data_IF_919842097175
#
_entry.id   IF_919842097175
#
_cell.length_a   1.000
_cell.length_b   1.000
_cell.length_c   1.000
_cell.angle_alpha   90.00
_cell.angle_beta   90.00
_cell.angle_gamma   90.00
#
_symmetry.space_group_name_H-M   'P 1'
#
loop_
_entity.id
_entity.type
_entity.pdbx_description
1 polymer ?
#
# COMPACT_ATOMS: atom_id res chain seq x y z
N UNK A 1 -59.61 -42.29 2.27
CA UNK A 1 -59.20 -41.38 3.27
C UNK A 1 -58.71 -41.56 4.44
N UNK A 2 -58.75 -42.68 4.95
CA UNK A 2 -58.20 -43.77 6.16
C UNK A 2 -56.96 -44.31 6.00
N UNK A 3 -55.94 -44.38 5.04
CA UNK A 3 -54.98 -44.63 5.00
C UNK A 3 -53.43 -43.47 5.18
N UNK A 4 -53.50 -42.58 4.66
CA UNK A 4 -53.16 -41.24 4.91
C UNK A 4 -52.70 -40.94 6.33
N UNK A 5 -53.90 -40.76 7.44
CA UNK A 5 -53.76 -40.88 8.91
C UNK A 5 -53.26 -41.79 9.51
N UNK A 6 -52.98 -42.85 9.25
CA UNK A 6 -52.28 -44.86 9.15
C UNK A 6 -50.70 -44.07 9.33
N UNK A 7 -50.62 -43.36 8.22
CA UNK A 7 -49.29 -43.13 7.85
C UNK A 7 -48.50 -42.14 8.45
N UNK A 8 -49.23 -41.17 9.11
CA UNK A 8 -49.08 -40.32 9.72
C UNK A 8 -48.56 -40.34 11.23
N UNK A 9 -49.94 -41.59 11.50
CA UNK A 9 -49.92 -42.01 13.11
C UNK A 9 -48.60 -42.74 13.30
N UNK A 10 -47.50 -43.43 12.48
CA UNK A 10 -46.96 -44.73 12.42
C UNK A 10 -45.41 -43.89 12.58
N UNK A 11 -45.95 -42.67 11.68
CA UNK A 11 -44.12 -41.73 11.30
C UNK A 11 -44.05 -41.10 13.18
N UNK A 12 -45.15 -40.41 13.29
CA UNK A 12 -44.90 -39.75 15.19
C UNK A 12 -44.83 -40.93 16.01
N UNK A 13 -45.17 -41.73 16.42
CA UNK A 13 -44.36 -43.47 17.23
C UNK A 13 -43.18 -43.03 17.27
N UNK A 14 -42.38 -43.29 16.30
CA UNK A 14 -40.64 -43.38 16.00
C UNK A 14 -40.30 -41.87 16.07
N UNK A 15 -40.73 -41.49 17.56
CA UNK A 15 -39.51 -40.74 18.33
C UNK A 15 -38.42 -41.80 18.44
N UNK A 16 -36.96 -41.28 18.16
CA UNK A 16 -35.60 -41.92 18.44
C UNK A 16 -35.59 -41.87 19.86
N UNK A 17 -36.02 -42.44 20.66
CA UNK A 17 -35.38 -42.76 21.94
C UNK A 17 -33.62 -42.83 21.96
N UNK A 18 -33.32 -42.27 21.78
CA UNK A 18 -31.00 -41.96 21.95
C UNK A 18 -30.99 -41.48 23.39
N UNK A 19 -31.22 -41.77 24.19
CA UNK A 19 -30.73 -41.75 25.56
C UNK A 19 -29.25 -41.08 25.67
N UNK A 20 -28.39 -39.88 25.32
CA UNK A 20 -27.38 -39.80 25.52
C UNK A 20 -27.00 -39.91 26.94
N UNK A 21 -26.21 -41.19 26.90
CA UNK A 21 -25.19 -41.51 27.55
C UNK A 21 -23.86 -40.86 27.57
N UNK A 22 -23.30 -39.99 28.52
CA UNK A 22 -22.16 -39.26 28.31
C UNK A 22 -21.15 -40.09 28.51
N UNK A 23 -20.11 -40.25 27.14
CA UNK A 23 -19.42 -41.64 27.15
C UNK A 23 -18.02 -41.17 28.24
N UNK A 24 -17.60 -42.02 29.33
CA UNK A 24 -16.60 -41.51 30.30
C UNK A 24 -15.23 -41.48 29.43
N UNK A 25 -14.38 -40.42 29.20
CA UNK A 25 -13.55 -40.99 28.88
C UNK A 25 -12.16 -41.02 29.33
N UNK A 26 -11.50 -42.09 29.43
CA UNK A 26 -10.43 -42.18 30.63
C UNK A 26 -9.40 -41.18 30.19
N UNK A 27 -8.95 -40.05 31.44
CA UNK A 27 -8.13 -39.01 31.16
C UNK A 27 -6.63 -39.30 30.62
N UNK A 28 -6.06 -39.58 29.86
CA UNK A 28 -4.82 -39.67 29.44
C UNK A 28 -3.70 -39.58 29.89
N UNK A 29 -3.07 -40.09 30.69
CA UNK A 29 -1.55 -40.07 31.41
C UNK A 29 -0.81 -39.16 30.60
N UNK A 30 -0.74 -37.90 30.59
CA UNK A 30 0.49 -36.66 29.86
C UNK A 30 1.71 -37.19 30.49
N UNK A 31 2.76 -37.74 29.86
CA UNK A 31 4.15 -37.44 30.51
C UNK A 31 4.53 -36.06 30.65
N UNK A 32 5.34 -35.55 31.12
CA UNK A 32 6.22 -34.80 31.78
C UNK A 32 6.65 -34.03 30.66
N UNK A 33 6.52 -32.56 30.31
CA UNK A 33 6.75 -31.81 29.03
C UNK A 33 8.65 -31.75 29.34
N UNK A 34 9.29 -31.98 30.42
CA UNK A 34 10.25 -32.07 30.08
C UNK A 34 11.72 -32.66 29.67
N UNK A 35 10.79 -33.73 29.46
CA UNK A 35 11.47 -34.93 28.64
C UNK A 35 11.90 -34.32 26.88
N UNK A 36 10.87 -33.58 26.73
CA UNK A 36 10.99 -32.96 25.15
C UNK A 36 12.10 -31.72 25.46
N UNK A 37 12.06 -31.08 26.50
CA UNK A 37 12.89 -30.06 26.92
C UNK A 37 14.64 -30.48 26.08
N UNK A 38 14.37 -31.44 27.39
CA UNK A 38 15.75 -31.72 27.38
C UNK A 38 16.81 -32.51 26.84
N UNK A 39 15.98 -33.24 25.58
CA UNK A 39 15.95 -34.53 24.32
C UNK A 39 15.93 -32.73 23.10
N UNK A 40 15.59 -31.76 23.32
CA UNK A 40 15.59 -30.80 22.08
C UNK A 40 16.95 -29.91 22.33
N UNK A 41 17.30 -29.56 23.75
CA UNK A 41 18.35 -29.06 23.86
C UNK A 41 20.14 -29.66 23.53
N UNK A 42 19.91 -30.93 23.76
CA UNK A 42 20.93 -31.98 23.41
C UNK A 42 21.47 -32.03 21.91
N UNK A 43 20.59 -31.76 21.09
CA UNK A 43 20.47 -32.14 19.70
C UNK A 43 21.21 -30.62 19.02
N UNK A 44 20.39 -29.36 19.55
CA UNK A 44 20.99 -28.29 19.53
C UNK A 44 22.52 -28.05 19.43
N UNK A 45 22.84 -27.99 20.94
CA UNK A 45 24.33 -28.34 20.97
C UNK A 45 25.47 -29.10 20.06
N UNK A 46 24.71 -30.35 19.65
CA UNK A 46 25.40 -31.63 18.56
C UNK A 46 25.42 -30.65 17.32
N UNK A 47 24.99 -30.20 17.06
CA UNK A 47 24.68 -29.17 15.23
C UNK A 47 25.07 -28.29 15.29
N UNK A 48 25.35 -27.34 16.65
CA UNK A 48 26.41 -25.99 16.82
C UNK A 48 27.71 -26.33 16.81
N UNK A 49 28.15 -27.40 17.61
CA UNK A 49 29.38 -27.74 17.81
C UNK A 49 30.15 -28.10 15.98
N UNK A 50 29.77 -28.85 15.47
CA UNK A 50 30.05 -29.14 14.25
C UNK A 50 30.45 -28.32 12.77
N UNK A 51 29.42 -26.94 12.76
CA UNK A 51 29.87 -26.10 11.83
C UNK A 51 31.16 -24.91 12.15
N UNK A 52 31.32 -25.01 13.53
CA UNK A 52 33.14 -24.05 13.79
C UNK A 52 33.80 -24.83 13.24
N UNK A 53 34.46 -25.88 13.05
CA UNK A 53 35.17 -26.94 13.43
C UNK A 53 36.08 -26.80 11.63
N UNK A 54 34.59 -26.68 10.63
CA UNK A 54 35.33 -26.75 9.49
C UNK A 54 35.79 -25.26 8.32
N UNK A 55 36.03 -24.32 8.93
CA UNK A 55 36.59 -22.70 8.72
C UNK A 55 37.52 -23.04 7.69
N UNK A 56 37.82 -22.61 6.67
CA UNK A 56 38.24 -22.86 5.56
C UNK A 56 39.93 -22.05 6.30
N UNK A 57 41.21 -21.64 6.68
CA UNK A 57 41.74 -20.95 6.27
C UNK A 57 42.43 -20.63 4.93
N UNK A 58 41.94 -19.25 4.46
CA UNK A 58 42.69 -18.41 3.32
C UNK A 58 44.08 -18.04 3.62
N UNK A 59 44.89 -18.50 2.81
CA UNK A 59 46.32 -18.13 2.44
C UNK A 59 46.44 -17.56 1.47
N UNK A 60 46.33 -16.20 1.09
CA UNK A 60 46.51 -15.54 0.14
C UNK A 60 45.86 -13.75 0.42
N UNK A 61 46.87 -12.95 0.26
CA UNK A 61 46.40 -11.42 0.27
C UNK A 61 46.17 -10.91 -1.26
N UNK A 62 44.67 -10.61 -1.62
CA UNK A 62 44.32 -10.30 -2.81
C UNK A 62 45.05 -8.66 -2.72
N UNK A 63 45.83 -8.19 -4.08
CA UNK A 63 46.10 -6.76 -4.40
C UNK A 63 44.83 -6.45 -4.92
N UNK A 64 44.77 -5.32 -4.39
CA UNK A 64 43.37 -4.61 -4.77
C UNK A 64 43.87 -3.19 -5.20
N UNK A 65 44.14 -2.90 -6.40
CA UNK A 65 44.32 -1.72 -7.44
C UNK A 65 43.09 -1.03 -7.10
N UNK A 66 43.27 0.24 -6.58
CA UNK A 66 42.55 1.22 -6.27
C UNK A 66 42.88 2.14 -7.40
N UNK A 67 41.60 2.68 -7.94
CA UNK A 67 41.57 3.83 -9.12
C UNK A 67 41.87 5.51 -8.30
N UNK A 68 43.08 5.49 -8.87
CA UNK A 68 43.31 7.07 -9.01
C UNK A 68 42.46 7.88 -9.20
N UNK A 69 41.83 8.93 -8.38
CA UNK A 69 41.46 10.30 -9.06
C UNK A 69 41.92 11.66 -8.98
N UNK A 70 42.82 11.81 -10.10
CA UNK A 70 43.56 13.25 -10.24
C UNK A 70 42.26 14.26 -10.56
N UNK A 71 42.90 15.05 -9.52
CA UNK A 71 42.19 16.34 -9.71
C UNK A 71 43.50 17.58 -9.70
N UNK A 72 43.22 18.41 -11.22
CA UNK A 72 44.11 19.34 -11.24
C UNK A 72 43.50 20.85 -10.67
N UNK A 73 44.26 21.41 -9.97
CA UNK A 73 43.87 22.57 -9.31
C UNK A 73 45.30 23.54 -9.67
N UNK A 74 45.19 24.35 -10.95
CA UNK A 74 46.29 25.70 -11.54
C UNK A 74 45.44 26.47 -10.36
N UNK A 75 47.36 26.98 -9.94
CA UNK A 75 47.16 28.85 -9.23
C UNK A 75 48.01 29.23 -10.09
N UNK A 76 48.13 30.67 -9.75
CA UNK A 76 49.43 31.34 -10.53
C UNK A 76 50.09 31.76 -10.06
N UNK A 77 51.19 30.73 -9.88
CA UNK A 77 52.63 30.91 -9.99
C UNK A 77 53.71 29.98 -10.88
N UNK A 78 53.57 29.64 -11.22
CA UNK A 78 54.71 28.56 -12.80
C UNK A 78 55.35 27.66 -12.08
N UNK A 79 55.60 27.10 -10.56
CA UNK A 79 56.07 25.92 -10.52
C UNK A 79 55.25 24.84 -9.68
N UNK A 80 55.77 23.87 -9.45
CA UNK A 80 55.04 22.43 -9.43
C UNK A 80 55.91 22.07 -8.50
N UNK A 81 55.39 21.82 -7.01
CA UNK A 81 55.51 20.80 -5.52
C UNK A 81 55.19 19.98 -5.45
N UNK A 82 55.37 18.44 -6.11
CA UNK A 82 55.22 17.18 -5.83
C UNK A 82 55.07 16.98 -3.73
N UNK A 83 53.79 16.72 -3.38
CA UNK A 83 53.50 16.33 -1.80
C UNK A 83 52.77 15.52 -2.06
N UNK A 84 52.99 14.08 -1.41
CA UNK A 84 52.16 13.10 -1.25
C UNK A 84 52.54 12.21 -0.23
N UNK A 85 50.94 12.47 0.13
CA UNK A 85 50.48 11.80 1.71
C UNK A 85 49.56 11.04 2.02
N UNK A 86 49.56 9.92 2.15
CA UNK A 86 48.80 8.60 2.14
C UNK A 86 47.49 9.13 3.43
N UNK A 87 46.21 8.75 2.39
CA UNK A 87 45.21 8.71 3.66
C UNK A 87 45.17 7.45 3.63
N UNK A 88 44.82 7.51 5.51
CA UNK A 88 44.48 6.34 6.42
C UNK A 88 42.78 6.13 6.22
N UNK A 89 42.67 5.00 6.16
CA UNK A 89 41.25 4.47 6.34
C UNK A 89 40.84 4.18 7.76
N UNK A 90 39.99 4.97 8.85
CA UNK A 90 39.95 3.93 9.79
C UNK A 90 38.41 2.91 9.99
N UNK A 91 38.90 2.24 10.35
CA UNK A 91 37.70 0.94 10.51
C UNK A 91 37.07 1.55 12.10
N UNK A 92 35.76 1.19 11.69
CA UNK A 92 35.20 1.32 13.11
C UNK A 92 34.79 0.34 13.89
N UNK A 93 35.76 -0.47 14.92
CA UNK A 93 35.55 -0.97 15.81
C UNK A 93 36.51 -1.61 16.71
N UNK A 94 36.64 -0.63 17.73
CA UNK A 94 37.66 -0.86 18.93
C UNK A 94 36.77 -0.44 19.98
N UNK A 95 37.03 -1.35 21.25
CA UNK A 95 36.39 -0.59 22.56
C UNK A 95 37.49 -0.67 23.64
N UNK A 96 38.02 0.65 24.11
CA UNK A 96 38.89 1.17 24.87
C UNK A 96 38.11 0.91 26.12
N UNK A 97 39.08 0.04 26.97
CA UNK A 97 38.73 -0.18 28.38
C UNK A 97 40.39 0.25 29.42
N UNK A 98 40.21 0.45 30.15
CA UNK A 98 40.94 0.75 31.46
C UNK A 98 42.25 1.37 31.04
N UNK A 99 42.63 2.31 32.12
CA UNK A 99 43.32 2.87 33.04
C UNK A 99 44.83 3.14 32.76
N UNK A 100 45.93 4.15 33.20
CA UNK A 100 46.51 4.70 34.69
C UNK A 100 47.01 5.48 34.12
N UNK A 101 47.74 6.49 35.51
CA UNK A 101 48.32 7.18 35.55
C UNK A 101 48.25 8.89 36.04
N UNK A 102 48.44 8.59 37.14
CA UNK A 102 48.19 9.67 38.44
C UNK A 102 49.23 10.74 37.82
N UNK A 103 49.14 12.11 38.38
CA UNK A 103 50.17 12.73 39.52
C UNK A 103 48.91 14.12 40.19
N UNK A 104 49.00 13.98 41.57
CA UNK A 104 49.47 15.32 42.71
C UNK A 104 48.99 16.63 42.44
N UNK A 105 48.34 17.47 42.89
CA UNK A 105 48.70 17.03 44.50
C UNK A 105 47.08 18.76 45.11
N UNK A 106 46.72 18.24 46.26
CA UNK A 106 46.44 18.91 47.26
C UNK A 106 44.91 19.80 47.27
N UNK A 107 44.22 19.55 48.78
CA UNK A 107 43.15 20.09 49.30
C UNK A 107 43.23 21.68 49.91
N UNK A 108 42.34 22.35 50.35
CA UNK A 108 40.93 22.44 50.27
C UNK A 108 40.70 23.49 50.95
N UNK A 109 38.91 23.71 50.26
CA UNK A 109 38.13 25.05 51.39
C UNK A 109 38.34 26.50 51.12
N UNK A 110 37.23 27.18 50.36
CA UNK A 110 36.81 27.86 51.14
C UNK A 110 35.40 28.06 50.80
N UNK A 111 34.62 29.19 51.22
CA UNK A 111 33.34 29.45 51.15
C UNK A 111 32.71 31.12 51.31
N UNK A 112 31.82 32.07 50.69
CA UNK A 112 31.54 32.96 50.07
C UNK A 112 31.85 33.87 49.04
N UNK A 113 30.88 34.22 48.08
CA UNK A 113 29.96 35.57 48.29
C UNK A 113 29.26 35.51 47.07
N UNK A 114 27.95 36.58 47.47
CA UNK A 114 27.06 37.11 46.34
C UNK A 114 27.07 38.58 46.51
N UNK A 115 27.52 39.44 45.01
CA UNK A 115 25.63 39.91 44.53
C UNK A 115 25.70 39.96 43.50
N UNK A 116 24.93 40.42 43.26
CA UNK A 116 23.43 41.08 41.94
C UNK A 116 23.74 42.84 41.79
N UNK A 117 22.56 43.40 41.57
CA UNK A 117 22.52 43.69 40.09
C UNK A 117 22.87 45.05 39.26
N UNK A 118 22.53 45.60 38.41
CA UNK A 118 21.80 46.81 37.71
C UNK A 118 21.69 46.30 35.76
N UNK A 119 20.57 46.25 35.56
CA UNK A 119 19.77 47.03 35.13
C UNK A 119 19.55 48.27 33.69
N UNK A 120 19.06 48.10 33.00
CA UNK A 120 18.48 49.11 32.47
C UNK A 120 17.24 48.25 31.29
N UNK A 121 15.79 48.20 30.88
CA UNK A 121 14.75 48.89 31.00
C UNK A 121 14.41 50.08 29.61
N UNK A 122 13.50 48.96 28.92
CA UNK A 122 11.67 50.21 28.71
C UNK A 122 11.29 49.55 27.81
N UNK A 123 10.25 49.01 28.01
CA UNK A 123 9.08 50.03 28.21
C UNK A 123 8.28 49.59 26.83
N UNK A 124 6.56 48.99 26.40
CA UNK A 124 5.48 49.26 27.53
C UNK A 124 4.31 48.75 26.68
N UNK A 125 4.12 47.76 27.53
CA UNK A 125 2.31 47.71 27.59
C UNK A 125 1.00 47.74 26.45
N UNK A 126 0.07 47.32 26.24
CA UNK A 126 -0.51 46.89 27.32
C UNK A 126 -2.41 46.20 26.77
N UNK A 127 -2.78 44.96 27.35
CA UNK A 127 -4.23 44.93 27.64
C UNK A 127 -5.38 44.68 26.44
N UNK A 128 -5.94 43.36 26.45
CA UNK A 128 -7.08 42.61 26.92
C UNK A 128 -8.24 43.21 26.50
N UNK A 129 -9.30 42.30 26.34
CA UNK A 129 -10.66 42.31 26.31
C UNK A 129 -11.64 42.30 25.33
N UNK A 130 -12.69 40.96 25.01
CA UNK A 130 -13.74 40.89 24.71
C UNK A 130 -15.05 41.92 24.83
N UNK A 131 -15.80 41.68 23.78
CA UNK A 131 -17.47 41.53 24.17
C UNK A 131 -17.96 41.91 22.45
N UNK A 132 -18.35 40.86 21.96
CA UNK A 132 -19.94 40.51 22.15
C UNK A 132 -21.22 41.51 21.58
N UNK A 133 -21.53 40.68 20.53
CA UNK A 133 -22.95 40.59 19.95
C UNK A 133 -23.54 42.39 19.72
N UNK A 134 -23.63 42.30 18.10
CA UNK A 134 -25.14 41.83 17.69
C UNK A 134 -25.65 41.96 16.06
N UNK A 135 -26.88 40.82 16.09
CA UNK A 135 -27.40 40.93 14.38
C UNK A 135 -27.80 42.45 13.90
N UNK A 136 -27.94 42.28 12.48
CA UNK A 136 -29.07 42.93 11.78
C UNK A 136 -29.19 41.68 10.70
N UNK A 137 -30.54 42.22 10.06
CA UNK A 137 -31.03 40.99 8.77
C UNK A 137 -30.69 42.02 7.85
N UNK A 138 -30.79 41.59 6.12
CA UNK A 138 -31.17 42.41 5.06
C UNK A 138 -30.52 41.15 3.75
N UNK A 139 -31.48 40.61 3.19
CA UNK A 139 -31.81 40.18 1.36
C UNK A 139 -31.36 41.59 0.85
N UNK A 140 -30.84 41.00 -0.44
CA UNK A 140 -31.79 40.77 -1.34
C UNK A 140 -31.75 40.34 -2.81
N UNK A 141 -32.82 39.47 -3.11
CA UNK A 141 -33.47 39.18 -4.10
C UNK A 141 -32.71 38.59 -5.74
N UNK A 142 -33.34 37.23 -6.01
CA UNK A 142 -33.62 36.40 -7.28
C UNK A 142 -32.90 37.38 -8.73
N UNK A 143 -32.00 36.63 -9.70
CA UNK A 143 -31.89 36.14 -10.37
C UNK A 143 -31.97 34.83 -11.42
N UNK A 144 -33.58 34.78 -12.13
CA UNK A 144 -34.01 33.67 -12.88
C UNK A 144 -32.59 33.18 -14.16
N UNK A 145 -32.87 32.19 -14.36
CA UNK A 145 -32.12 31.41 -15.25
C UNK A 145 -32.73 29.81 -15.83
N UNK A 146 -33.52 29.82 -16.34
CA UNK A 146 -34.10 28.69 -16.96
C UNK A 146 -33.33 28.04 -17.60
N UNK A 147 -33.06 26.75 -18.08
CA UNK A 147 -32.60 25.78 -18.88
C UNK A 147 -32.68 25.66 -20.73
N UNK A 148 -31.84 25.19 -20.93
CA UNK A 148 -31.86 24.77 -22.26
C UNK A 148 -31.35 23.44 -22.91
N UNK A 149 -32.03 22.93 -23.53
CA UNK A 149 -31.55 21.49 -23.95
C UNK A 149 -31.40 21.51 -25.20
N UNK A 150 -30.24 20.81 -25.55
CA UNK A 150 -29.29 20.40 -26.79
C UNK A 150 -30.34 19.18 -27.57
N UNK A 151 -31.12 19.26 -28.42
CA UNK A 151 -31.62 18.38 -29.58
C UNK A 151 -30.88 18.01 -30.37
N UNK A 152 -30.83 16.45 -30.39
CA UNK A 152 -30.19 15.93 -31.77
C UNK A 152 -30.21 16.23 -32.99
N UNK A 153 -29.88 16.32 -34.12
CA UNK A 153 -29.91 16.31 -35.96
C UNK A 153 -28.66 15.42 -36.18
N UNK A 154 -28.55 15.12 -36.44
CA UNK A 154 -27.40 13.92 -37.73
C UNK A 154 -27.49 15.07 -38.89
N UNK A 155 -26.37 15.16 -39.09
CA UNK A 155 -26.08 14.59 -40.91
C UNK A 155 -24.48 14.86 -41.05
N UNK A 156 -24.55 13.61 -41.83
CA UNK A 156 -23.12 13.65 -42.90
C UNK A 156 -23.26 14.51 -44.09
N UNK A 157 -21.73 14.78 -44.31
CA UNK A 157 -20.74 14.37 -45.20
C UNK A 157 -19.65 15.50 -45.63
N UNK A 158 -19.28 14.87 -46.34
CA UNK A 158 -17.43 14.97 -46.47
C UNK A 158 -17.48 16.22 -47.34
N UNK A 159 -16.62 16.90 -47.14
CA UNK A 159 -15.92 17.93 -47.41
C UNK A 159 -14.09 17.94 -47.22
N UNK A 160 -13.15 18.13 -48.59
CA UNK A 160 -12.19 18.41 -48.38
C UNK A 160 -11.43 19.15 -48.32
N UNK A 161 -10.00 19.32 -47.72
CA UNK A 161 -9.18 20.25 -48.70
C UNK A 161 -8.42 20.06 -49.32
N UNK A 162 -8.30 20.42 -50.80
CA UNK A 162 -7.39 20.29 -51.46
C UNK A 162 -6.30 22.21 -51.59
N UNK A 163 -5.25 21.66 -52.32
CA UNK A 163 -4.57 23.02 -52.48
C UNK A 163 -3.77 23.89 -51.27
N UNK A 164 -2.21 24.03 -51.85
CA UNK A 164 -1.46 24.25 -52.83
C UNK A 164 0.10 24.21 -51.85
N UNK A 165 1.03 23.51 -51.96
CA UNK A 165 1.88 23.51 -53.27
C UNK A 165 3.04 22.72 -52.97
N UNK A 166 4.08 22.40 -54.62
CA UNK A 166 5.13 22.57 -54.16
C UNK A 166 5.58 21.66 -55.81
N UNK A 167 6.00 21.65 -56.79
CA UNK A 167 6.18 21.37 -58.14
C UNK A 167 7.40 20.64 -57.92
N UNK A 168 8.17 19.74 -58.65
CA UNK A 168 8.86 19.18 -59.56
C UNK A 168 8.92 18.01 -59.80
N UNK A 169 8.65 18.06 -61.14
CA UNK A 169 8.93 17.05 -62.41
C UNK A 169 9.91 15.81 -62.15
N UNK A 170 9.40 14.63 -62.28
CA UNK A 170 9.99 13.75 -63.54
C UNK A 170 9.26 13.09 -64.54
N UNK A 171 9.29 12.90 -65.58
CA UNK A 171 8.30 13.00 -66.54
C UNK A 171 8.87 11.14 -66.46
N UNK A 172 7.56 10.18 -67.09
CA UNK A 172 7.97 8.82 -67.41
C UNK A 172 6.69 8.04 -68.28
N UNK A 173 6.58 7.89 -69.65
CA UNK A 173 4.98 7.56 -70.30
C UNK A 173 4.57 6.38 -69.74
N UNK A 174 2.94 6.36 -69.58
CA UNK A 174 2.45 5.18 -69.83
C UNK A 174 2.38 3.92 -71.18
N UNK A 175 2.48 2.58 -70.84
CA UNK A 175 2.13 2.04 -71.64
C UNK A 175 0.93 0.71 -71.17
N UNK A 176 -0.19 0.53 -72.06
CA UNK A 176 -1.04 -0.37 -71.86
C UNK A 176 -2.12 -0.45 -70.45
N UNK A 177 -3.16 -0.03 -70.48
CA UNK A 177 -4.52 -1.20 -70.35
C UNK A 177 -4.64 -2.24 -70.86
N UNK A 178 -4.85 -3.32 -70.51
CA UNK A 178 -5.88 -4.29 -70.85
C UNK A 178 -6.79 -4.40 -69.39
N UNK A 179 -8.14 -4.40 -69.99
CA UNK A 179 -9.31 -4.70 -69.73
C UNK A 179 -9.30 -6.10 -69.47
N UNK A 180 -9.28 -6.84 -68.36
CA UNK A 180 -10.09 -7.92 -68.46
C UNK A 180 -11.34 -8.28 -67.05
N UNK A 181 -12.54 -8.35 -67.98
CA UNK A 181 -13.47 -8.02 -66.98
C UNK A 181 -13.70 -9.66 -65.86
N UNK A 182 -13.45 -9.20 -65.05
CA UNK A 182 -13.58 -10.00 -63.92
C UNK A 182 -14.01 -9.13 -62.46
N UNK A 183 -15.18 -10.34 -61.74
CA UNK A 183 -16.20 -9.06 -60.97
C UNK A 183 -14.66 -8.74 -59.69
N UNK A 184 -14.35 -7.90 -60.23
CA UNK A 184 -13.26 -7.14 -59.24
C UNK A 184 -14.03 -7.06 -57.49
N UNK A 185 -13.52 -8.50 -56.69
CA UNK A 185 -13.95 -7.63 -55.44
C UNK A 185 -12.47 -7.06 -55.22
N UNK A 186 -13.35 -5.68 -54.82
CA UNK A 186 -12.36 -4.58 -54.06
C UNK A 186 -12.04 -5.21 -52.19
N UNK A 187 -10.72 -5.80 -52.32
CA UNK A 187 -10.22 -6.11 -51.36
C UNK A 187 -9.61 -5.19 -50.19
N UNK A 188 -10.33 -3.90 -49.98
CA UNK A 188 -10.14 -2.63 -48.94
C UNK A 188 -9.48 -3.32 -47.41
N UNK A 189 -7.54 -3.54 -48.05
CA UNK A 189 -7.25 -4.29 -46.74
C UNK A 189 -7.05 -3.07 -45.27
N UNK A 190 -8.09 -2.91 -45.01
CA UNK A 190 -8.15 -2.18 -43.97
C UNK A 190 -7.28 -2.53 -42.52
N UNK A 191 -6.32 -1.55 -42.48
CA UNK A 191 -5.20 -1.93 -40.94
C UNK A 191 -5.68 -1.54 -39.59
N UNK A 192 -5.63 -2.65 -39.15
CA UNK A 192 -5.84 -2.74 -37.60
C UNK A 192 -5.64 -1.58 -36.64
N UNK A 193 -6.59 -1.09 -35.48
CA UNK A 193 -6.01 -0.03 -35.36
C UNK A 193 -4.83 -0.81 -33.96
N UNK A 194 -3.98 -0.23 -33.39
CA UNK A 194 -2.96 -0.55 -31.94
C UNK A 194 -4.48 -0.96 -31.17
N UNK A 195 -5.17 -0.30 -31.18
CA UNK A 195 -5.87 -0.91 -29.83
C UNK A 195 -6.65 -2.42 -30.24
N UNK A 196 -7.26 -2.45 -31.44
CA UNK A 196 -7.78 -3.64 -32.34
C UNK A 196 -7.02 -4.89 -31.83
N UNK A 197 -5.38 -4.08 -32.57
CA UNK A 197 -4.46 -5.53 -32.50
C UNK A 197 -4.12 -5.93 -31.23
N UNK A 198 -4.06 -5.05 -29.76
CA UNK A 198 -3.86 -5.52 -28.57
C UNK A 198 -5.49 -5.76 -28.70
N UNK A 199 -6.63 -5.86 -28.47
CA UNK A 199 -7.92 -6.89 -28.06
C UNK A 199 -7.50 -8.01 -29.31
N UNK A 200 -7.39 -8.05 -30.25
CA UNK A 200 -6.74 -9.76 -31.09
C UNK A 200 -5.75 -10.51 -30.02
N UNK A 201 -4.66 -9.47 -29.43
CA UNK A 201 -3.74 -10.17 -28.85
C UNK A 201 -4.22 -10.56 -27.20
N UNK A 202 -5.04 -10.01 -26.78
CA UNK A 202 -5.57 -10.22 -25.17
C UNK A 202 -6.27 -11.34 -25.67
N UNK A 203 -7.44 -11.63 -27.04
CA UNK A 203 -8.67 -13.18 -27.54
C UNK A 203 -7.40 -14.05 -27.67
N UNK A 204 -6.04 -14.30 -27.87
CA UNK A 204 -5.68 -15.16 -28.31
C UNK A 204 -4.65 -15.50 -27.07
N UNK A 205 -4.80 -14.80 -25.99
CA UNK A 205 -3.80 -14.91 -24.88
C UNK A 205 -4.83 -15.90 -24.19
N UNK A 206 -6.27 -15.17 -23.75
CA UNK A 206 -7.21 -15.70 -23.36
C UNK A 206 -7.46 -17.11 -24.06
N UNK A 207 -7.70 -17.43 -25.14
CA UNK A 207 -7.86 -18.83 -25.73
C UNK A 207 -6.79 -19.87 -25.15
N UNK A 208 -5.50 -19.19 -24.88
CA UNK A 208 -4.62 -19.87 -24.51
C UNK A 208 -4.57 -20.16 -23.08
N UNK A 209 -5.21 -19.50 -22.04
CA UNK A 209 -5.58 -19.75 -21.12
C UNK A 209 -6.42 -20.72 -20.90
N UNK A 210 -7.46 -20.74 -21.95
CA UNK A 210 -8.35 -21.65 -21.53
C UNK A 210 -8.31 -22.99 -22.22
N UNK A 211 -6.54 -22.87 -22.99
CA UNK A 211 -6.11 -24.44 -23.06
C UNK A 211 -5.20 -24.74 -22.11
N UNK A 212 -5.19 -24.17 -21.21
CA UNK A 212 -3.96 -24.42 -20.34
C UNK A 212 -2.70 -24.18 -20.82
N UNK A 213 -2.57 -23.07 -21.97
CA UNK A 213 -1.44 -22.81 -22.47
C UNK A 213 -0.81 -21.63 -21.42
N UNK A 214 -0.27 -21.78 -20.48
CA UNK A 214 0.27 -20.60 -20.01
C UNK A 214 1.25 -19.77 -20.84
N UNK A 215 2.25 -20.39 -21.42
CA UNK A 215 3.24 -19.54 -22.27
C UNK A 215 2.93 -18.68 -23.24
N UNK A 216 1.44 -19.30 -24.05
CA UNK A 216 0.66 -18.68 -24.87
C UNK A 216 0.44 -17.35 -24.66
N UNK A 217 -0.44 -17.85 -23.26
CA UNK A 217 -1.44 -16.68 -22.41
C UNK A 217 -0.20 -15.47 -22.33
N UNK A 218 1.17 -15.92 -22.03
CA UNK A 218 2.01 -14.78 -21.73
C UNK A 218 2.42 -14.07 -22.42
N UNK A 219 2.85 -14.66 -23.48
CA UNK A 219 3.04 -14.28 -25.24
C UNK A 219 2.15 -12.97 -25.60
N UNK A 220 0.53 -13.68 -25.33
CA UNK A 220 -0.48 -12.85 -25.68
C UNK A 220 -0.59 -11.73 -25.29
N UNK A 221 -0.56 -11.91 -24.21
CA UNK A 221 -0.72 -10.42 -22.96
C UNK A 221 0.10 -9.44 -23.05
N UNK A 222 1.64 -10.04 -23.39
CA UNK A 222 2.79 -9.36 -23.65
C UNK A 222 2.73 -8.55 -25.00
N UNK A 223 2.24 -9.33 -26.01
CA UNK A 223 1.67 -8.54 -26.95
C UNK A 223 0.90 -7.39 -27.10
N UNK A 224 0.13 -8.11 -26.37
CA UNK A 224 -1.24 -6.83 -26.06
C UNK A 224 -0.75 -5.71 -25.43
N UNK A 225 -0.11 -5.64 -24.06
CA UNK A 225 0.81 -4.85 -23.58
C UNK A 225 1.82 -3.67 -24.31
N UNK A 226 1.85 -4.42 -25.59
CA UNK A 226 2.98 -3.69 -26.45
C UNK A 226 2.14 -2.89 -27.11
N UNK A 227 1.35 -3.04 -27.79
CA UNK A 227 0.17 -2.19 -28.76
C UNK A 227 -0.64 -1.24 -27.63
N UNK A 228 -1.13 -1.99 -26.71
CA UNK A 228 -1.87 -0.74 -25.86
C UNK A 228 -1.22 -0.60 -24.00
N UNK A 229 0.33 -0.06 -24.18
CA UNK A 229 1.13 0.25 -22.90
C UNK A 229 0.14 0.35 -21.73
N UNK A 230 -0.76 1.63 -21.69
CA UNK A 230 -1.58 2.17 -20.88
C UNK A 230 -2.90 1.30 -20.28
N UNK A 231 -3.10 -0.12 -20.94
CA UNK A 231 -3.81 -0.53 -20.61
C UNK A 231 -3.72 -1.81 -19.50
N UNK A 232 -4.35 -0.82 -18.26
CA UNK A 232 -4.37 -1.45 -16.61
C UNK A 232 -5.13 -2.66 -16.57
N UNK A 233 -6.04 -3.52 -17.88
CA UNK A 233 -6.69 -4.78 -17.17
C UNK A 233 -5.52 -5.25 -17.36
N UNK A 234 -4.94 -5.81 -19.07
CA UNK A 234 -3.95 -6.24 -19.58
C UNK A 234 -3.01 -6.44 -18.60
N UNK A 235 -2.37 -4.93 -17.74
CA UNK A 235 -1.28 -5.52 -17.05
C UNK A 235 -1.50 -5.92 -16.10
N UNK A 236 -2.20 -5.94 -15.15
CA UNK A 236 -2.68 -6.37 -14.00
C UNK A 236 -2.77 -8.07 -14.71
N UNK A 237 -3.49 -8.58 -15.61
CA UNK A 237 -3.90 -9.94 -15.64
C UNK A 237 -2.42 -10.61 -16.04
N UNK A 238 -1.33 -9.87 -16.94
CA UNK A 238 -0.23 -9.88 -17.01
C UNK A 238 0.66 -10.29 -15.49
N UNK A 239 0.56 -9.25 -14.84
CA UNK A 239 1.29 -9.86 -13.50
C UNK A 239 0.79 -10.93 -12.74
N UNK A 240 -0.53 -10.86 -12.38
CA UNK A 240 -1.27 -12.03 -12.05
C UNK A 240 -0.68 -13.30 -12.72
N UNK A 241 -0.53 -13.40 -13.98
CA UNK A 241 0.07 -15.22 -14.55
C UNK A 241 1.46 -15.11 -14.39
N UNK A 242 2.33 -13.97 -14.31
CA UNK A 242 3.65 -14.06 -14.14
C UNK A 242 3.50 -14.50 -12.63
N UNK A 243 3.02 -13.93 -11.45
CA UNK A 243 3.06 -14.42 -10.18
C UNK A 243 2.56 -15.86 -10.06
N UNK A 244 1.49 -16.22 -10.62
CA UNK A 244 0.90 -17.96 -10.61
C UNK A 244 1.72 -18.97 -11.40
N UNK A 245 3.26 -17.85 -12.18
CA UNK A 245 4.28 -18.80 -12.65
C UNK A 245 5.37 -19.24 -11.68
N UNK A 246 5.43 -17.98 -10.20
CA UNK A 246 6.66 -18.08 -9.74
C UNK A 246 7.05 -16.81 -9.82
N UNK A 247 7.07 -15.69 -10.77
CA UNK A 247 8.04 -15.21 -11.30
C UNK A 247 7.30 -13.76 -10.54
N UNK A 248 7.87 -13.35 -9.07
CA UNK A 248 7.22 -12.76 -8.62
C UNK A 248 7.57 -10.95 -8.84
N UNK A 249 9.12 -11.29 -9.35
CA UNK A 249 9.67 -9.87 -9.74
C UNK A 249 9.09 -9.25 -10.65
N UNK A 250 9.30 -9.91 -12.42
CA UNK A 250 8.59 -9.69 -13.43
C UNK A 250 6.74 -8.98 -12.61
N UNK A 251 5.90 -10.04 -12.06
CA UNK A 251 4.37 -9.17 -11.77
C UNK A 251 4.90 -8.26 -10.68
N UNK A 252 5.93 -7.77 -10.00
CA UNK A 252 5.84 -6.59 -9.33
C UNK A 252 6.15 -5.13 -10.11
N UNK A 253 7.76 -5.40 -11.22
CA UNK A 253 7.56 -4.60 -12.03
C UNK A 253 6.67 -4.05 -13.52
N UNK A 254 5.76 -5.30 -13.45
CA UNK A 254 4.82 -4.73 -14.26
C UNK A 254 3.63 -4.03 -13.68
N UNK A 255 3.30 -4.17 -12.71
CA UNK A 255 2.51 -3.65 -11.61
C UNK A 255 3.27 -1.86 -11.56
N UNK A 256 4.53 -1.62 -11.26
CA UNK A 256 5.33 -0.62 -10.57
C UNK A 256 5.62 0.23 -11.78
N UNK A 257 5.64 -0.53 -13.57
CA UNK A 257 5.59 0.29 -14.81
C UNK A 257 4.31 0.96 -15.09
N UNK A 258 3.59 0.21 -14.51
CA UNK A 258 2.08 0.76 -14.64
C UNK A 258 1.62 1.79 -13.96
N UNK A 259 1.98 1.62 -12.50
CA UNK A 259 1.52 2.46 -11.34
C UNK A 259 2.23 3.89 -12.14
N UNK A 260 3.50 4.01 -12.72
CA UNK A 260 4.89 5.28 -13.32
C UNK A 260 3.63 5.82 -14.33
N UNK A 261 2.71 5.02 -15.11
CA UNK A 261 2.21 5.75 -16.36
C UNK A 261 0.71 6.36 -15.71
N UNK A 262 0.17 5.97 -14.78
CA UNK A 262 -0.96 6.58 -13.75
C UNK A 262 -0.96 6.32 -12.48
N UNK A 263 -0.30 7.06 -11.57
CA UNK A 263 0.10 7.12 -10.39
C UNK A 263 -1.04 7.28 -9.72
N UNK A 264 -2.16 7.73 -10.09
CA UNK A 264 -3.39 7.57 -9.49
C UNK A 264 -4.62 6.34 -9.65
N UNK A 265 -3.76 4.97 -10.27
CA UNK A 265 -4.63 3.83 -10.34
C UNK A 265 -4.43 3.22 -9.16
N UNK A 266 -6.09 2.95 -8.97
CA UNK A 266 -6.46 2.73 -7.76
C UNK A 266 -6.03 1.09 -8.25
N UNK A 267 -6.29 0.33 -9.02
CA UNK A 267 -6.62 -1.04 -9.80
C UNK A 267 -5.22 -1.47 -9.57
N UNK A 268 -4.22 -0.92 -10.63
CA UNK A 268 -2.59 -1.34 -10.07
C UNK A 268 -2.27 -0.89 -8.80
N UNK A 269 -2.06 -0.25 -8.16
CA UNK A 269 -1.79 0.36 -6.00
C UNK A 269 -2.78 -0.85 -5.31
N UNK A 270 -3.83 -1.76 -5.65
CA UNK A 270 -4.60 -2.55 -4.87
C UNK A 270 -4.11 -3.86 -5.72
N UNK A 271 -3.42 -3.94 -6.70
CA UNK A 271 -3.34 -5.02 -7.41
C UNK A 271 -1.71 -5.67 -6.92
N UNK A 272 -1.00 -4.36 -6.79
CA UNK A 272 1.03 -4.55 -6.15
C UNK A 272 0.22 -4.91 -5.04
N UNK A 273 -0.61 -4.26 -4.10
CA UNK A 273 -0.49 -4.77 -2.55
C UNK A 273 -0.98 -5.92 -2.46
N UNK A 274 -1.81 -6.28 -3.04
CA UNK A 274 -1.97 -7.44 -3.13
C UNK A 274 -1.46 -9.06 -3.30
N UNK A 275 -0.39 -8.62 -4.46
CA UNK A 275 0.53 -8.96 -4.69
C UNK A 275 1.40 -9.14 -3.51
N UNK A 276 2.27 -8.23 -2.72
CA UNK A 276 3.04 -8.31 -1.64
C UNK A 276 2.24 -9.22 -0.82
N UNK A 277 1.20 -9.15 0.30
CA UNK A 277 0.76 -9.81 0.77
C UNK A 277 0.63 -11.05 0.18
N UNK A 278 -0.04 -11.68 -0.58
CA UNK A 278 0.38 -13.09 -1.23
C UNK A 278 1.89 -13.71 -1.69
N UNK A 279 2.37 -12.83 -1.32
CA UNK A 279 4.30 -12.87 -1.90
C UNK A 279 4.64 -13.11 -0.19
N UNK A 280 4.19 -13.00 0.88
CA UNK A 280 4.63 -13.25 2.56
C UNK A 280 5.23 -11.61 2.68
N UNK A 281 5.36 -10.58 1.65
CA UNK A 281 5.72 -9.49 2.31
C UNK A 281 4.80 -8.47 2.57
N UNK A 282 4.38 -8.93 3.69
CA UNK A 282 3.42 -7.98 4.10
C UNK A 282 3.31 -6.36 4.81
N UNK A 283 4.55 -6.54 5.46
CA UNK A 283 5.69 -5.71 5.73
C UNK A 283 5.73 -4.48 4.58
N UNK A 284 6.12 -4.62 3.62
CA UNK A 284 5.68 -3.79 2.37
C UNK A 284 4.61 -3.78 1.51
N UNK A 285 3.76 -4.31 1.79
CA UNK A 285 2.17 -4.64 1.43
C UNK A 285 1.69 -2.97 1.58
N UNK A 286 1.83 -2.11 2.30
CA UNK A 286 1.62 -0.70 2.47
C UNK A 286 2.34 0.11 1.44
N UNK A 287 2.93 -0.20 1.22
CA UNK A 287 4.04 1.02 0.71
C UNK A 287 3.38 1.60 -0.90
N UNK A 288 2.40 0.48 -1.83
CA UNK A 288 1.93 1.31 -3.09
C UNK A 288 0.64 1.67 -2.17
N UNK A 289 -0.03 1.63 -1.66
CA UNK A 289 -1.22 2.52 -0.56
C UNK A 289 -1.13 3.54 0.43
N UNK A 290 0.02 4.49 0.35
CA UNK A 290 0.47 5.02 0.97
C UNK A 290 -0.02 6.64 0.18
N UNK A 291 0.02 6.58 -0.45
CA UNK A 291 -0.34 7.82 -2.39
C UNK A 291 -1.97 7.34 -1.64
N UNK A 292 -2.60 8.67 -1.85
CA UNK A 292 -4.18 8.23 -1.48
C UNK A 292 -4.55 9.04 -3.03
N UNK A 293 -5.45 8.51 -4.48
CA UNK A 293 -5.53 9.13 -5.15
C UNK A 293 -6.77 9.89 -5.04
N UNK A 294 -6.96 10.44 -5.82
CA UNK A 294 -8.33 11.56 -6.11
C UNK A 294 -9.90 10.21 -6.03
N UNK A 295 -10.41 10.63 -5.08
CA UNK A 295 -11.80 9.99 -4.77
C UNK A 295 -11.28 8.31 -4.47
N UNK A 296 -10.86 8.07 -3.22
CA UNK A 296 -10.51 6.76 -2.98
C UNK A 296 -11.49 5.79 -3.31
N UNK A 297 -11.53 4.73 -3.33
CA UNK A 297 -12.90 3.55 -3.68
C UNK A 297 -12.55 2.70 -2.34
N UNK A 298 -13.75 2.39 -1.74
CA UNK A 298 -13.58 1.76 -0.56
C UNK A 298 -13.48 0.43 -0.08
N UNK A 299 -12.67 -0.11 -1.43
CA UNK A 299 -11.74 -1.53 -1.17
C UNK A 299 -10.61 -0.82 -1.17
N UNK A 300 -10.12 0.87 -1.57
CA UNK A 300 -8.74 0.88 -1.39
C UNK A 300 -8.41 1.56 -0.23
N UNK A 301 -9.62 2.04 0.51
CA UNK A 301 -9.57 2.54 1.82
C UNK A 301 -9.51 1.69 3.20
N UNK A 302 -10.17 0.71 2.60
CA UNK A 302 -9.83 -0.84 3.53
C UNK A 302 -8.81 -1.15 3.91
N UNK A 303 -8.60 -1.33 2.79
CA UNK A 303 -6.73 -2.38 2.27
C UNK A 303 -5.86 -1.47 2.87
N UNK A 304 -5.77 0.06 2.65
CA UNK A 304 -5.02 0.63 2.84
C UNK A 304 -4.93 0.74 4.89
N UNK A 305 -6.93 0.88 5.20
CA UNK A 305 -6.38 1.26 6.93
C UNK A 305 -6.45 -0.27 7.61
N UNK A 306 -6.82 -1.32 7.20
CA UNK A 306 -5.81 -2.99 7.47
C UNK A 306 -4.97 -2.83 7.41
N UNK A 307 -4.11 -2.59 6.36
CA UNK A 307 -2.52 -2.74 6.22
C UNK A 307 -1.72 -2.04 7.33
N UNK A 308 -1.92 -0.81 7.21
CA UNK A 308 -1.55 0.39 8.27
C UNK A 308 -1.87 0.43 9.54
N UNK A 309 -3.00 -0.33 10.20
CA UNK A 309 -2.85 -0.82 11.15
C UNK A 309 -2.47 -1.96 11.93
N UNK A 310 -2.44 -2.97 10.82
CA UNK A 310 -1.02 -3.96 11.21
C UNK A 310 0.10 -3.39 10.92
N UNK A 311 0.69 -2.66 10.42
CA UNK A 311 2.47 -1.86 10.39
C UNK A 311 2.41 -0.79 11.18
N UNK A 312 1.54 -1.34 12.50
CA UNK A 312 1.35 0.36 12.95
C UNK A 312 1.33 2.03 12.78
N UNK A 313 1.09 2.47 11.60
CA UNK A 313 0.92 3.60 10.60
C UNK A 313 -0.45 3.71 11.22
N UNK A 314 -0.72 4.78 12.51
CA UNK A 314 -1.80 5.16 13.38
C UNK A 314 -2.33 6.05 12.38
N UNK A 315 -1.40 7.68 11.85
CA UNK A 315 -2.04 8.32 10.84
C UNK A 315 -2.33 7.86 9.34
N UNK A 316 -1.81 6.80 9.12
CA UNK A 316 -2.10 6.22 7.77
C UNK A 316 -3.75 5.08 8.11
N UNK A 317 -3.57 4.81 9.08
CA UNK A 317 -5.33 4.24 9.43
C UNK A 317 -6.12 4.82 10.19
N UNK A 318 -5.86 6.24 11.08
CA UNK A 318 -7.13 7.21 10.77
C UNK A 318 -7.47 7.84 9.74
N UNK A 319 -6.75 8.27 9.19
CA UNK A 319 -6.89 9.02 7.69
C UNK A 319 -7.87 8.22 6.75
N UNK A 320 -7.68 6.80 6.78
CA UNK A 320 -8.29 5.49 5.85
C UNK A 320 -9.27 5.22 6.76
N UNK A 321 -9.73 5.40 8.00
CA UNK A 321 -10.66 5.02 8.73
C UNK A 321 -11.50 5.99 8.60
N UNK A 322 -11.52 7.40 8.49
CA UNK A 322 -12.52 8.77 8.56
C UNK A 322 -12.63 9.12 7.04
N UNK A 323 -12.32 8.68 6.00
CA UNK A 323 -12.69 8.86 4.83
C UNK A 323 -13.57 6.88 4.90
N UNK A 324 -13.10 5.93 5.12
CA UNK A 324 -14.24 5.44 4.97
C UNK A 324 -15.56 5.50 5.39
N UNK A 325 -15.67 6.30 6.90
CA UNK A 325 -16.94 6.76 7.38
C UNK A 325 -17.78 7.64 6.43
N UNK A 326 -16.77 8.72 5.84
CA UNK A 326 -17.23 9.42 4.56
C UNK A 326 -18.23 8.78 3.84
N UNK A 327 -17.25 7.84 2.85
CA UNK A 327 -17.63 6.99 1.97
C UNK A 327 -18.80 5.81 1.97
N UNK A 328 -19.07 5.14 3.51
CA UNK A 328 -19.50 3.95 3.58
C UNK A 328 -20.12 4.36 5.14
N UNK A 329 -20.79 5.70 5.54
CA UNK A 329 -21.01 5.75 6.45
C UNK A 329 -22.37 4.78 7.47
N UNK A 330 -22.83 3.98 6.85
CA UNK A 330 -23.93 3.18 7.45
C UNK A 330 -23.22 1.70 8.08
N UNK A 331 -22.05 1.49 7.59
CA UNK A 331 -21.21 0.25 7.92
C UNK A 331 -20.48 0.36 8.99
N UNK A 332 -20.86 -0.38 10.07
CA UNK A 332 -20.73 0.16 11.62
C UNK A 332 -19.27 -0.31 12.06
N UNK A 333 -18.41 -1.49 10.77
CA UNK A 333 -16.98 -1.30 10.69
C UNK A 333 -15.81 -0.40 10.72
N UNK A 334 -16.29 -0.14 9.80
CA UNK A 334 -15.68 1.54 9.71
C UNK A 334 -15.23 2.48 10.97
N UNK A 335 -17.19 2.99 11.50
CA UNK A 335 -17.02 3.67 13.06
C UNK A 335 -16.05 3.08 13.86
N UNK A 336 -16.29 1.70 13.89
CA UNK A 336 -15.45 1.01 14.85
C UNK A 336 -13.58 1.17 14.71
N UNK A 337 -13.60 0.90 13.70
CA UNK A 337 -11.81 0.97 13.07
C UNK A 337 -11.60 2.72 13.63
N UNK A 338 -12.41 3.52 13.47
CA UNK A 338 -12.30 5.01 13.70
C UNK A 338 -12.10 5.05 14.79
N UNK A 339 -12.70 5.08 15.72
CA UNK A 339 -12.98 4.69 17.13
C UNK A 339 -11.59 4.04 17.55
N UNK A 340 -11.46 3.37 17.58
CA UNK A 340 -10.04 2.78 17.52
C UNK A 340 -9.03 3.35 17.54
N UNK A 341 -8.69 4.01 16.55
CA UNK A 341 -7.72 4.85 16.12
C UNK A 341 -7.48 6.31 16.65
N UNK A 342 -8.45 7.07 17.26
CA UNK A 342 -8.96 7.55 17.86
C UNK A 342 -8.35 7.76 19.04
N UNK A 343 -8.92 6.91 19.65
CA UNK A 343 -8.37 6.27 21.05
C UNK A 343 -7.19 5.89 21.70
N UNK A 344 -6.29 5.69 20.70
CA UNK A 344 -4.98 5.44 20.39
C UNK A 344 -4.29 6.54 20.40
N UNK A 345 -4.84 7.65 19.71
CA UNK A 345 -4.32 9.12 20.11
C UNK A 345 -5.00 9.46 21.10
N UNK A 346 -5.40 9.12 21.68
CA UNK A 346 -5.76 9.66 23.47
C UNK A 346 -7.07 10.44 23.03
N UNK A 347 -7.23 10.95 21.44
CA UNK A 347 -9.05 11.64 21.52
C UNK A 347 -10.16 10.88 21.89
N UNK A 348 -10.04 10.93 23.34
CA UNK A 348 -11.15 9.79 23.74
C UNK A 348 -12.79 10.35 23.92
N UNK A 349 -12.83 11.52 23.32
CA UNK A 349 -13.92 12.87 22.69
C UNK A 349 -14.39 12.14 21.52
N UNK A 350 -13.83 12.51 20.63
CA UNK A 350 -14.23 11.79 19.11
C UNK A 350 -13.96 10.28 19.26
N UNK A 351 -13.69 9.09 19.98
CA UNK A 351 -13.45 8.20 20.08
C UNK A 351 -14.99 7.79 20.53
N UNK A 352 -15.42 8.30 21.26
CA UNK A 352 -16.63 7.81 21.99
C UNK A 352 -17.74 7.93 21.33
N UNK A 353 -17.82 9.21 20.31
CA UNK A 353 -19.08 9.26 19.24
C UNK A 353 -18.40 8.20 18.40
N UNK A 354 -17.40 7.99 17.74
CA UNK A 354 -17.29 7.13 16.59
C UNK A 354 -17.62 5.68 17.25
N UNK A 355 -17.64 5.13 18.71
CA UNK A 355 -17.70 3.86 19.50
C UNK A 355 -19.30 3.89 19.36
N UNK A 356 -19.92 4.65 19.68
CA UNK A 356 -21.82 5.10 19.27
C UNK A 356 -22.32 5.08 18.08
N UNK A 357 -21.39 5.57 17.19
CA UNK A 357 -21.53 5.31 15.68
C UNK A 357 -21.84 3.92 15.06
N UNK A 358 -20.62 3.25 15.79
CA UNK A 358 -20.45 1.44 15.75
C UNK A 358 -22.05 1.18 16.22
N UNK A 359 -22.47 1.24 17.32
CA UNK A 359 -23.43 0.41 17.81
C UNK A 359 -24.62 0.68 17.60
N UNK A 360 -24.94 1.58 16.54
CA UNK A 360 -26.29 2.56 16.15
C UNK A 360 -26.28 1.78 14.69
N UNK A 361 -25.15 1.01 13.90
CA UNK A 361 -25.38 1.06 12.79
C UNK A 361 -25.24 -0.61 12.62
N UNK A 362 -25.61 -1.30 11.53
CA UNK A 362 -25.10 -3.11 10.82
C UNK A 362 -23.59 -2.86 10.69
N UNK A 363 -23.15 -3.86 11.10
CA UNK A 363 -21.69 -4.76 10.24
C UNK A 363 -20.69 -5.02 11.46
N UNK A 364 -21.13 -5.11 12.40
CA UNK A 364 -20.22 -5.53 13.50
C UNK A 364 -21.08 -6.72 14.58
N UNK A 365 -20.14 -7.71 14.71
CA UNK A 365 -20.76 -9.02 15.64
C UNK A 365 -21.33 -8.47 16.92
N UNK A 366 -22.05 -8.96 17.66
CA UNK A 366 -22.37 -9.04 19.20
C UNK A 366 -21.09 -8.92 20.04
N UNK A 367 -20.11 -10.07 20.00
CA UNK A 367 -18.66 -9.73 20.51
C UNK A 367 -17.95 -8.44 20.43
N UNK A 368 -18.50 -7.81 19.13
CA UNK A 368 -17.46 -6.43 18.91
C UNK A 368 -18.82 -5.33 19.39
N UNK A 369 -19.94 -5.55 19.52
CA UNK A 369 -20.69 -4.66 20.06
C UNK A 369 -20.37 -4.66 21.76
N UNK A 370 -19.99 -5.93 22.50
CA UNK A 370 -20.02 -5.42 23.80
C UNK A 370 -18.09 -5.49 24.12
N UNK A 371 -17.59 -5.58 23.68
CA UNK A 371 -16.14 -5.11 23.51
C UNK A 371 -16.52 -3.19 22.94
N UNK A 372 -17.19 -2.70 22.52
CA UNK A 372 -17.45 -1.39 22.39
C UNK A 372 -18.23 -0.88 23.65
N UNK A 373 -19.06 -1.46 24.37
CA UNK A 373 -19.85 -1.19 25.23
C UNK A 373 -18.77 -0.98 26.25
N UNK A 374 -17.82 -1.86 26.41
CA UNK A 374 -16.88 -1.86 27.47
C UNK A 374 -15.71 -0.51 27.48
N UNK A 375 -15.54 -0.90 26.37
CA UNK A 375 -14.73 0.80 26.21
C UNK A 375 -15.45 1.74 26.40
N UNK A 376 -16.29 1.96 26.15
CA UNK A 376 -17.19 3.11 26.53
C UNK A 376 -17.21 3.46 28.19
N UNK A 377 -17.60 2.64 28.89
CA UNK A 377 -17.30 2.77 30.17
C UNK A 377 -16.09 3.01 30.79
N UNK A 378 -14.86 2.50 30.02
CA UNK A 378 -13.39 2.78 30.63
C UNK A 378 -13.39 4.49 30.24
N UNK A 379 -13.75 4.70 29.13
CA UNK A 379 -13.42 6.33 28.97
C UNK A 379 -13.75 7.22 29.67
N UNK A 380 -15.40 6.84 29.65
CA UNK A 380 -16.35 7.60 30.64
C UNK A 380 -15.89 7.50 32.14
N UNK A 381 -15.11 6.25 32.59
CA UNK A 381 -14.20 6.79 33.93
C UNK A 381 -13.32 7.24 34.15
N UNK A 382 -12.35 7.51 32.69
CA UNK A 382 -11.35 8.08 32.49
C UNK A 382 -11.66 9.75 32.76
N UNK A 383 -12.31 10.12 31.91
CA UNK A 383 -12.78 11.14 32.03
C UNK A 383 -13.54 11.75 33.61
N UNK A 384 -13.90 11.34 34.54
CA UNK A 384 -14.88 11.47 35.61
C UNK A 384 -13.00 11.52 36.60
N UNK A 385 -12.39 11.15 36.09
CA UNK A 385 -11.50 11.56 37.20
C UNK A 385 -10.27 11.80 36.99
N UNK A 386 -10.13 12.51 35.44
CA UNK A 386 -9.43 13.66 35.41
C UNK A 386 -10.05 14.81 35.90
N UNK A 387 -11.37 15.07 35.68
CA UNK A 387 -11.97 16.39 35.87
C UNK A 387 -11.90 16.37 37.63
N UNK A 388 -11.64 15.25 38.22
CA UNK A 388 -11.90 15.56 39.79
C UNK A 388 -10.20 16.05 40.49
N UNK A 389 -9.19 16.40 39.40
CA UNK A 389 -8.11 16.68 39.97
C UNK A 389 -7.78 18.33 39.53
#
# INVERSE_FOLDING_TARGET
MSVINNALSELAKKESTTSIEAAVVPKVKTRSPLVWVVGGFTLSLAMGGWAVSQAPKLDNPISVSAPQVEVSLVDSSGQANRVVTPAVPLSPTQKLIVVDSELTSVTPLSKVEKPQPSVTAQSSSKTTSVAEQSKYLTTPKAVSVAPQEPIYVANVSKQTPSSVNEQASVETPSASSESSAGNGMLIEQIELTSQQLSDNAVGRAQKALDANDLAGALKGYTEALRYAPRNEDVRQKLAILYFGKGDTRKAYELYQSGIKLNTNSEKLRLGLSKLLVKANQAEAALSPLVHLPPNPTKDYLAMRAALSQKSQQEEIALESYKKLVEVDSANARWWLGLAIQQERQLDFSAAKESYQGALTRVGISSQSQNFVRDRLKIIDALEENDDAN
#
